data_IF_832946298178
#
_entry.id   IF_832946298178
#
_cell.length_a   1.000
_cell.length_b   1.000
_cell.length_c   1.000
_cell.angle_alpha   90.00
_cell.angle_beta   90.00
_cell.angle_gamma   90.00
#
_symmetry.space_group_name_H-M   'P 1'
#
loop_
_entity.id
_entity.type
_entity.pdbx_description
1 polymer ?
#
# COMPACT_ATOMS: atom_id res chain seq x y z
N UNK A 1 11.60 1.12 4.31
CA UNK A 1 10.56 2.00 3.34
C UNK A 1 10.33 3.12 4.68
N UNK A 2 10.31 4.36 4.55
CA UNK A 2 9.61 5.24 5.55
C UNK A 2 8.30 5.65 5.10
N UNK A 3 7.16 5.43 5.19
CA UNK A 3 5.74 5.14 5.05
C UNK A 3 5.54 6.62 5.42
N UNK A 4 5.31 7.50 4.52
CA UNK A 4 4.68 9.17 5.05
C UNK A 4 2.91 9.29 4.18
N UNK A 5 2.25 10.09 4.78
CA UNK A 5 1.10 10.61 4.82
C UNK A 5 0.98 10.95 3.41
N UNK A 6 -0.28 10.68 2.68
CA UNK A 6 -0.53 11.37 0.73
C UNK A 6 -0.12 9.77 0.12
N UNK A 7 1.03 8.76 0.68
CA UNK A 7 1.32 7.38 -0.27
C UNK A 7 0.11 6.54 -0.68
N UNK A 8 0.27 6.24 -2.10
CA UNK A 8 -0.87 5.40 -2.47
C UNK A 8 -0.08 4.06 -3.20
N UNK A 9 -0.96 3.11 -2.66
CA UNK A 9 -0.37 1.83 -3.13
C UNK A 9 -1.47 1.10 -3.89
N UNK A 10 -1.42 0.60 -5.08
CA UNK A 10 -1.67 -0.60 -5.47
C UNK A 10 -1.92 -1.86 -4.81
N UNK A 11 -3.07 -2.72 -4.28
CA UNK A 11 -3.65 -3.74 -4.00
C UNK A 11 -3.25 -4.78 -4.73
N UNK A 12 -2.28 -5.92 -4.83
CA UNK A 12 -1.95 -7.13 -5.43
C UNK A 12 -3.30 -8.00 -4.60
N UNK A 13 -3.56 -8.84 -5.81
CA UNK A 13 -4.82 -10.41 -5.35
C UNK A 13 -4.37 -11.04 -3.82
N UNK A 14 -3.23 -10.77 -3.45
CA UNK A 14 -2.86 -11.20 -2.34
C UNK A 14 -2.68 -10.65 -1.16
N UNK A 15 -3.29 -9.41 -0.96
CA UNK A 15 -3.22 -8.25 0.10
C UNK A 15 -4.52 -8.93 1.24
N UNK A 16 -5.40 -9.01 0.84
CA UNK A 16 -6.65 -9.46 1.94
C UNK A 16 -7.91 -10.03 1.11
N UNK A 17 -8.40 -11.26 1.77
CA UNK A 17 -9.91 -11.82 0.55
C UNK A 17 -10.55 -11.17 1.17
N UNK A 18 -11.01 -10.10 1.70
CA UNK A 18 -12.12 -9.65 2.18
C UNK A 18 -12.03 -7.82 1.57
N UNK A 19 -11.12 -7.15 1.32
CA UNK A 19 -11.10 -5.97 0.58
C UNK A 19 -11.96 -6.09 -0.65
N UNK A 20 -13.14 -6.01 -0.74
CA UNK A 20 -14.00 -5.90 -1.99
C UNK A 20 -14.02 -4.83 -2.69
N UNK A 21 -13.58 -4.65 -3.90
CA UNK A 21 -13.92 -3.74 -4.92
C UNK A 21 -13.05 -2.60 -5.03
N UNK A 22 -11.74 -2.40 -4.29
CA UNK A 22 -10.41 -1.73 -4.74
C UNK A 22 -9.34 -1.87 -5.18
N UNK A 23 -8.87 -1.51 -5.51
CA UNK A 23 -7.50 -1.75 -5.84
C UNK A 23 -6.33 -0.62 -5.64
N UNK A 24 -7.06 0.20 -5.19
CA UNK A 24 -6.08 1.14 -4.92
C UNK A 24 -6.08 1.99 -3.19
N UNK A 25 -5.47 1.89 -2.46
CA UNK A 25 -5.63 2.41 -1.36
C UNK A 25 -4.59 3.54 -1.22
N UNK A 26 -4.59 4.65 0.00
CA UNK A 26 -3.92 5.61 0.15
C UNK A 26 -3.47 5.56 1.73
N UNK A 27 -2.42 6.03 2.56
CA UNK A 27 -2.26 6.11 3.55
C UNK A 27 -2.92 8.02 4.18
N UNK A 28 -3.81 7.77 4.64
CA UNK A 28 -3.87 8.99 5.34
C UNK A 28 -3.37 9.56 6.46
N UNK A 29 -2.85 8.71 7.50
CA UNK A 29 -2.01 8.65 8.40
C UNK A 29 -1.08 7.66 8.91
N UNK A 30 0.16 8.27 9.47
CA UNK A 30 1.08 7.11 10.10
C UNK A 30 1.81 7.36 11.31
N UNK A 31 1.40 6.51 12.11
CA UNK A 31 2.17 6.48 13.57
C UNK A 31 2.90 5.30 14.19
N UNK A 32 3.56 5.52 15.12
CA UNK A 32 5.01 4.87 15.36
C UNK A 32 4.71 3.28 15.68
N UNK A 33 3.82 2.95 15.66
CA UNK A 33 2.90 1.45 15.55
C UNK A 33 1.80 0.80 14.57
N UNK A 34 0.88 1.80 14.13
CA UNK A 34 0.48 1.80 13.00
C UNK A 34 -0.21 2.54 11.79
N UNK A 35 -0.92 1.85 11.14
CA UNK A 35 -0.92 3.13 9.73
C UNK A 35 -2.05 2.60 9.76
N UNK A 36 -2.89 4.27 9.26
CA UNK A 36 -4.22 4.43 8.84
C UNK A 36 -4.26 4.40 7.63
N UNK A 37 -4.90 3.88 6.90
CA UNK A 37 -5.29 3.87 5.29
C UNK A 37 -6.67 4.14 4.98
N UNK A 38 -6.77 4.53 3.53
CA UNK A 38 -8.56 4.66 2.96
C UNK A 38 -8.78 4.31 1.71
N UNK A 39 -9.50 3.76 1.32
CA UNK A 39 -9.88 2.87 0.05
C UNK A 39 -10.03 4.03 -0.82
N UNK A 40 -9.72 3.92 -2.14
CA UNK A 40 -10.11 4.49 -3.31
C UNK A 40 -11.63 4.43 -3.42
N UNK A 41 -12.28 3.55 -3.20
CA UNK A 41 -13.67 3.38 -3.28
C UNK A 41 -14.42 3.88 -2.53
N UNK A 42 -14.33 3.77 -1.18
CA UNK A 42 -14.85 3.89 -0.07
C UNK A 42 -14.33 4.95 1.13
N UNK A 43 -15.25 5.69 2.00
CA UNK A 43 -14.99 7.00 3.06
C UNK A 43 -14.61 5.79 3.80
N UNK A 44 -14.52 4.02 3.87
CA UNK A 44 -13.74 3.38 5.04
C UNK A 44 -12.47 3.61 5.43
N UNK A 45 -12.25 3.98 6.70
CA UNK A 45 -10.59 3.94 6.88
C UNK A 45 -10.21 2.45 7.74
N UNK A 46 -9.60 2.11 7.50
CA UNK A 46 -8.39 1.23 7.81
C UNK A 46 -7.45 1.00 8.85
N UNK A 47 -6.96 0.40 9.80
CA UNK A 47 -5.91 0.65 10.55
C UNK A 47 -5.15 -0.60 10.92
N UNK A 48 -4.07 -0.76 10.43
CA UNK A 48 -3.14 -1.63 10.38
C UNK A 48 -1.98 -1.33 11.38
N UNK A 49 -1.26 -2.70 12.35
CA UNK A 49 -0.15 -2.83 12.44
C UNK A 49 0.80 -2.42 11.21
N UNK A 50 1.91 -0.97 11.58
CA UNK A 50 3.06 -0.78 10.72
C UNK A 50 4.05 -2.13 10.19
N UNK A 51 4.06 -3.04 11.31
CA UNK A 51 4.82 -4.53 10.81
C UNK A 51 3.98 -4.66 9.77
N UNK A 52 2.77 -4.96 10.03
CA UNK A 52 1.93 -6.16 9.19
C UNK A 52 1.63 -5.18 7.49
N UNK A 53 1.75 -3.46 7.82
CA UNK A 53 1.89 -3.11 6.29
C UNK A 53 2.83 -3.11 5.85
N UNK A 54 3.92 -3.08 6.54
CA UNK A 54 5.23 -2.77 5.87
C UNK A 54 5.29 -4.71 5.15
N UNK A 55 5.34 -5.68 5.80
CA UNK A 55 5.12 -6.97 5.11
C UNK A 55 4.43 -7.58 4.31
N UNK A 56 3.37 -6.26 3.92
CA UNK A 56 2.60 -6.68 2.51
C UNK A 56 3.66 -6.20 1.72
N UNK A 57 3.89 -4.69 1.73
CA UNK A 57 5.00 -4.01 0.99
C UNK A 57 6.06 -5.00 0.23
N UNK A 58 6.63 -5.23 0.97
CA UNK A 58 7.56 -6.55 1.08
C UNK A 58 7.39 -7.84 0.50
N UNK A 59 6.28 -8.26 0.46
CA UNK A 59 5.55 -9.48 -0.53
C UNK A 59 5.31 -8.90 -1.52
N UNK A 60 5.02 -7.78 -1.99
CA UNK A 60 4.53 -6.96 -3.18
C UNK A 60 3.14 -7.25 -3.45
N UNK A 61 2.56 -7.45 -1.90
CA UNK A 61 1.01 -7.21 -2.03
C UNK A 61 0.43 -6.01 -1.74
N UNK A 62 1.60 -4.90 -1.62
CA UNK A 62 0.85 -3.72 -1.61
C UNK A 62 2.56 -3.07 -2.77
N UNK A 63 1.72 -2.32 -3.67
CA UNK A 63 2.99 -1.56 -4.45
C UNK A 63 2.24 -0.20 -4.86
N UNK A 64 3.67 0.27 -4.09
CA UNK A 64 3.70 1.93 -3.88
C UNK A 64 3.78 2.36 -5.58
N UNK A 65 2.33 2.93 -5.91
CA UNK A 65 2.36 4.05 -7.54
C UNK A 65 3.02 4.70 -8.34
N UNK A 66 3.92 4.89 -6.83
CA UNK A 66 4.88 6.52 -7.28
C UNK A 66 6.34 5.39 -8.31
N UNK A 67 6.58 4.16 -7.32
CA UNK A 67 7.94 3.47 -7.71
C UNK A 67 7.33 2.42 -8.68
N UNK A 68 6.22 2.97 -9.63
CA UNK A 68 6.01 2.10 -10.93
C UNK A 68 6.53 2.51 -12.30
N UNK A 69 6.96 4.00 -12.09
CA UNK A 69 7.69 4.85 -12.67
C UNK A 69 9.10 4.04 -12.76
N UNK A 70 9.87 3.60 -11.54
CA UNK A 70 11.16 3.48 -11.50
C UNK A 70 11.96 1.63 -11.52
N UNK A 71 10.35 0.43 -11.96
CA UNK A 71 11.08 -0.49 -12.60
C UNK A 71 10.57 -1.58 -13.76
N UNK A 72 10.50 -0.10 -14.50
CA UNK A 72 10.14 -0.34 -16.27
C UNK A 72 11.33 -0.35 -16.90
N UNK A 73 12.64 -0.02 -16.66
CA UNK A 73 14.23 -0.02 -17.47
C UNK A 73 14.81 -1.03 -16.62
N UNK A 74 15.20 -1.51 -17.86
CA UNK A 74 16.89 -2.42 -17.16
C UNK A 74 17.00 -3.37 -16.72
N UNK A 75 16.65 -4.22 -17.26
CA UNK A 75 16.89 -5.68 -17.25
C UNK A 75 17.78 -6.11 -19.08
N UNK A 76 19.10 -5.90 -18.82
CA UNK A 76 19.68 -6.17 -20.16
C UNK A 76 20.94 -5.23 -20.19
N UNK A 77 22.18 -5.33 -19.68
CA UNK A 77 23.41 -5.00 -20.71
C UNK A 77 24.24 -6.61 -20.41
#
# INVERSE_FOLDING_TARGET
>A
MNLQCNMEFEIKNNFMPNLYNSDKLKIVEVSSHCVVIQMENSSSRGVFPLDHFQYWIRKNSLVHITEQDEMSTGSGE
#
